data_IF_190559177565
#
_entry.id   IF_190559177565
#
_cell.length_a   1.000
_cell.length_b   1.000
_cell.length_c   1.000
_cell.angle_alpha   90.00
_cell.angle_beta   90.00
_cell.angle_gamma   90.00
#
_symmetry.space_group_name_H-M   'P 1'
#
loop_
_entity.id
_entity.type
_entity.pdbx_description
1 polymer ?
#
# COMPACT_ATOMS: atom_id res chain seq x y z
N UNK A 1 9.54 -20.11 16.87
CA UNK A 1 8.33 -19.33 17.09
C UNK A 1 7.83 -18.55 16.48
N UNK A 2 6.99 -18.90 15.77
CA UNK A 2 5.77 -17.97 14.52
C UNK A 2 5.48 -16.39 15.74
N UNK A 3 6.36 -15.84 14.74
CA UNK A 3 5.84 -14.04 15.65
C UNK A 3 4.12 -13.80 15.29
N UNK A 4 3.74 -13.74 16.69
CA UNK A 4 2.34 -13.36 16.55
C UNK A 4 1.43 -12.65 15.83
N UNK A 5 2.69 -11.82 15.61
CA UNK A 5 2.00 -9.93 14.68
C UNK A 5 2.18 -10.71 13.85
N UNK A 6 2.89 -11.08 12.90
CA UNK A 6 2.83 -11.51 11.51
C UNK A 6 1.37 -12.74 10.78
N UNK A 7 1.32 -13.23 12.20
CA UNK A 7 0.02 -14.17 12.38
C UNK A 7 -1.09 -13.47 11.79
N UNK A 8 -1.27 -12.36 13.04
CA UNK A 8 -2.67 -11.33 12.82
C UNK A 8 -2.59 -10.86 11.60
N UNK A 9 -1.79 -10.28 11.38
CA UNK A 9 -1.48 -9.58 10.07
C UNK A 9 -2.04 -10.62 8.60
N UNK A 10 -1.55 -11.25 8.66
CA UNK A 10 -1.96 -12.61 7.51
C UNK A 10 -3.71 -12.43 7.74
N UNK A 11 -4.15 -13.00 8.81
CA UNK A 11 -5.64 -12.55 9.15
C UNK A 11 -6.35 -11.46 8.60
N UNK A 12 -5.96 -10.53 8.85
CA UNK A 12 -6.54 -9.17 8.26
C UNK A 12 -6.42 -9.16 7.35
N UNK A 13 -5.18 -9.54 6.31
CA UNK A 13 -5.44 -9.17 5.36
C UNK A 13 -6.41 -10.23 4.20
N UNK A 14 -6.02 -11.54 4.66
CA UNK A 14 -7.28 -12.48 4.37
C UNK A 14 -8.38 -12.09 4.52
N UNK A 15 -8.95 -11.46 5.62
CA UNK A 15 -10.10 -10.80 5.69
C UNK A 15 -10.30 -9.67 4.55
N UNK A 16 -9.35 -8.65 4.57
CA UNK A 16 -9.65 -7.79 3.23
C UNK A 16 -9.93 -8.47 2.08
N UNK A 17 -9.38 -9.20 1.59
CA UNK A 17 -9.51 -10.42 0.21
C UNK A 17 -10.84 -10.74 0.74
N UNK A 18 -11.40 -11.58 1.25
CA UNK A 18 -13.10 -12.06 1.44
C UNK A 18 -13.70 -10.75 1.42
N UNK A 19 -13.66 -10.07 1.57
CA UNK A 19 -14.45 -8.42 1.94
C UNK A 19 -14.00 -8.09 0.70
N UNK A 20 -13.35 -7.53 -0.11
CA UNK A 20 -12.94 -7.04 -1.52
C UNK A 20 -13.68 -7.97 -2.67
N UNK A 21 -13.34 -9.92 -2.41
CA UNK A 21 -14.30 -10.65 -3.18
C UNK A 21 -16.15 -10.59 -2.78
N UNK A 22 -16.18 -10.95 -1.54
CA UNK A 22 -17.73 -10.63 -1.49
C UNK A 22 -18.31 -9.34 -1.86
N UNK A 23 -18.04 -8.13 -1.27
CA UNK A 23 -18.58 -6.82 -1.96
C UNK A 23 -18.83 -6.94 -3.15
N UNK A 24 -17.98 -7.50 -4.16
CA UNK A 24 -18.08 -7.56 -5.64
C UNK A 24 -18.46 -8.67 -6.32
N UNK A 25 -18.41 -9.53 -5.45
CA UNK A 25 -19.76 -10.87 -5.87
C UNK A 25 -20.92 -10.79 -5.78
N UNK A 26 -21.41 -10.21 -4.50
CA UNK A 26 -22.81 -9.59 -3.87
C UNK A 26 -23.11 -8.02 -4.77
N UNK A 27 -22.42 -7.94 -5.41
CA UNK A 27 -22.50 -6.09 -5.68
C UNK A 27 -23.37 -5.16 -4.46
N UNK A 28 -22.48 -5.36 -3.86
CA UNK A 28 -22.85 -4.41 -2.56
C UNK A 28 -21.84 -4.00 -1.85
N UNK A 29 -21.06 -2.71 -2.21
CA UNK A 29 -20.25 -2.08 -2.35
C UNK A 29 -20.00 -2.12 -0.56
N UNK A 30 -18.81 -1.81 0.33
CA UNK A 30 -18.55 -1.31 1.45
C UNK A 30 -17.61 -0.30 1.83
N UNK A 31 -17.09 0.23 1.21
CA UNK A 31 -15.74 1.03 1.19
C UNK A 31 -15.72 1.65 1.88
N UNK A 32 -16.81 2.13 3.30
CA UNK A 32 -15.72 2.21 4.48
C UNK A 32 -15.33 1.02 5.42
N UNK A 33 -16.19 -0.15 5.11
CA UNK A 33 -15.11 -1.51 5.67
C UNK A 33 -14.01 -1.39 5.31
N UNK A 34 -14.05 -1.53 3.81
CA UNK A 34 -12.30 -1.88 2.93
C UNK A 34 -11.52 -1.01 3.28
N UNK A 35 -11.86 0.79 3.25
CA UNK A 35 -10.81 1.61 3.72
C UNK A 35 -10.43 1.31 5.09
N UNK A 36 -11.08 0.81 6.41
CA UNK A 36 -10.93 0.64 7.84
C UNK A 36 -9.84 -0.58 7.80
N UNK A 37 -10.51 -1.15 6.80
CA UNK A 37 -9.57 -2.50 7.17
C UNK A 37 -7.88 -1.93 6.20
N UNK A 38 -7.87 -1.47 5.30
CA UNK A 38 -6.61 -0.89 5.05
C UNK A 38 -5.82 -0.01 5.84
N UNK A 39 -6.32 0.62 6.34
CA UNK A 39 -5.81 1.28 7.67
C UNK A 39 -5.02 0.57 8.50
N UNK A 40 -6.10 -0.12 9.39
CA UNK A 40 -5.71 -1.15 10.10
C UNK A 40 -4.51 -2.12 9.40
N UNK A 41 -4.33 -2.35 8.10
CA UNK A 41 -3.49 -3.36 7.58
C UNK A 41 -2.10 -2.26 7.59
N UNK A 42 -1.72 -1.34 7.01
CA UNK A 42 -1.33 0.00 7.20
C UNK A 42 -0.51 0.34 8.04
N UNK A 43 -1.20 0.51 9.25
CA UNK A 43 -0.64 0.95 10.28
C UNK A 43 -0.17 0.00 11.09
N UNK A 44 -0.67 -1.62 11.33
CA UNK A 44 0.48 -2.26 11.50
C UNK A 44 1.68 -3.18 10.96
N UNK A 45 1.75 -2.82 9.29
CA UNK A 45 2.98 -2.86 8.18
C UNK A 45 3.69 -2.01 8.76
N UNK A 46 3.28 -0.87 8.62
CA UNK A 46 4.11 0.71 8.87
C UNK A 46 4.92 0.58 10.57
N UNK A 47 4.34 0.52 11.63
CA UNK A 47 4.93 0.44 12.88
C UNK A 47 5.72 -0.75 13.00
N UNK A 48 5.94 -1.65 12.25
CA UNK A 48 6.85 -2.20 12.16
C UNK A 48 8.14 -2.02 11.43
N UNK A 49 8.26 -1.37 10.81
CA UNK A 49 8.84 -0.78 9.50
C UNK A 49 9.74 1.10 9.86
N UNK A 50 8.88 1.28 10.28
CA UNK A 50 9.02 3.01 10.51
C UNK A 50 8.37 3.18 12.46
N UNK A 51 9.32 4.03 12.90
CA UNK A 51 8.84 4.59 13.90
C UNK A 51 7.57 5.17 13.98
N UNK A 52 6.90 5.68 15.06
CA UNK A 52 5.66 6.22 15.40
C UNK A 52 5.88 7.57 14.78
N UNK A 53 6.79 7.93 15.25
CA UNK A 53 6.60 9.53 14.67
C UNK A 53 6.94 9.34 13.22
N UNK A 54 7.59 8.78 12.58
CA UNK A 54 7.72 8.43 11.51
C UNK A 54 6.33 8.09 10.51
N UNK A 55 5.94 7.17 11.13
CA UNK A 55 4.51 7.01 10.85
C UNK A 55 3.33 8.30 10.97
N UNK A 56 3.36 8.87 12.09
CA UNK A 56 2.61 10.31 12.12
C UNK A 56 2.82 11.09 11.18
N UNK A 57 4.03 11.11 10.57
CA UNK A 57 4.93 12.34 9.82
C UNK A 57 4.07 11.98 8.38
N UNK A 58 4.40 10.74 7.97
CA UNK A 58 3.30 10.23 6.86
C UNK A 58 1.80 10.16 6.73
N UNK A 59 0.70 10.00 8.13
CA UNK A 59 -0.24 10.05 7.92
C UNK A 59 -0.52 11.60 7.75
N UNK A 60 -0.05 12.34 8.64
CA UNK A 60 -0.41 13.98 8.47
C UNK A 60 0.24 14.64 7.10
N UNK A 61 1.47 14.25 6.04
CA UNK A 61 1.82 14.61 5.05
C UNK A 61 0.67 14.25 4.17
N UNK A 62 0.22 12.78 3.75
CA UNK A 62 -0.86 12.09 3.48
C UNK A 62 -2.12 13.10 3.18
N UNK A 63 -2.69 13.41 4.52
CA UNK A 63 -3.84 14.06 5.21
C UNK A 63 -3.71 15.44 4.20
N UNK A 64 -2.86 15.89 4.95
CA UNK A 64 -2.91 17.30 4.53
C UNK A 64 -2.58 17.86 3.44
N UNK A 65 -1.75 16.91 2.37
CA UNK A 65 -1.53 17.41 1.06
C UNK A 65 -2.62 17.08 0.35
N UNK A 66 -3.35 15.38 0.42
CA UNK A 66 -4.99 15.11 -0.04
C UNK A 66 -5.58 16.09 -0.08
N UNK A 67 -5.82 16.22 1.13
CA UNK A 67 -6.62 17.63 1.63
C UNK A 67 -7.06 18.67 0.51
N UNK A 68 -5.58 19.32 0.41
CA UNK A 68 -5.01 21.03 -0.20
C UNK A 68 -5.42 20.24 -1.49
N UNK A 69 -5.02 19.04 -2.14
CA UNK A 69 -5.25 19.39 -3.38
C UNK A 69 -6.67 18.73 -4.24
N UNK A 70 -7.32 18.26 -2.94
CA UNK A 70 -9.02 17.92 -3.35
C UNK A 70 -9.56 18.98 -3.39
N UNK A 71 -9.52 19.88 -2.62
CA UNK A 71 -10.38 21.10 -1.82
C UNK A 71 -9.82 21.87 -3.15
N UNK A 72 -9.08 22.43 -3.40
CA UNK A 72 -8.10 23.29 -4.30
C UNK A 72 -9.20 22.84 -6.04
N UNK A 73 -8.52 21.60 -5.73
CA UNK A 73 -9.06 21.22 -7.33
C UNK A 73 -10.66 21.28 -7.72
N UNK A 74 -11.84 21.06 -6.67
CA UNK A 74 -12.83 21.41 -6.73
C UNK A 74 -13.53 22.75 -6.50
N UNK A 75 -12.36 23.40 -5.90
CA UNK A 75 -12.88 25.04 -6.32
C UNK A 75 -12.03 25.72 -7.32
N UNK A 76 -11.52 25.03 -8.40
CA UNK A 76 -10.69 25.53 -8.88
C UNK A 76 -10.50 25.20 -10.37
N UNK A 77 -10.51 23.82 -10.21
CA UNK A 77 -10.57 22.46 -11.65
C UNK A 77 -8.88 22.04 -11.67
N UNK A 78 -7.90 22.63 -10.75
CA UNK A 78 -6.75 21.83 -10.87
C UNK A 78 -6.13 21.49 -9.69
N UNK A 79 -5.54 20.35 -9.67
CA UNK A 79 -4.85 19.87 -10.88
C UNK A 79 -5.80 18.47 -11.40
N UNK A 80 -6.64 18.32 -10.92
CA UNK A 80 -7.89 16.93 -11.68
C UNK A 80 -8.65 17.13 -12.61
N UNK A 81 -9.23 18.30 -12.58
CA UNK A 81 -10.13 19.10 -13.34
C UNK A 81 -11.56 19.83 -12.74
N UNK A 82 -12.10 20.12 -13.45
CA UNK A 82 -13.49 20.58 -13.47
C UNK A 82 -14.31 19.19 -12.40
N UNK A 83 -15.02 18.99 -11.34
CA UNK A 83 -15.51 18.17 -10.75
C UNK A 83 -16.40 18.05 -9.21
N UNK A 84 -17.04 17.36 -8.72
CA UNK A 84 -18.11 17.50 -7.36
C UNK A 84 -17.95 16.23 -6.94
N UNK A 85 -18.06 16.36 -5.85
CA UNK A 85 -18.16 14.89 -4.84
C UNK A 85 -19.69 14.56 -4.66
N UNK A 86 -20.77 13.53 -5.06
CA UNK A 86 -21.68 13.04 -4.48
C UNK A 86 -22.03 12.69 -2.98
N UNK A 87 -23.12 12.72 -2.82
CA UNK A 87 -23.26 12.21 -1.46
C UNK A 87 -23.54 10.70 -1.39
N UNK A 88 -22.77 10.11 -2.34
CA UNK A 88 -22.43 8.30 -2.05
C UNK A 88 -21.50 7.59 -1.30
N UNK A 89 -20.55 8.95 -0.95
CA UNK A 89 -19.22 8.45 -0.32
C UNK A 89 -19.65 8.55 1.36
N UNK A 90 -20.72 9.51 1.51
CA UNK A 90 -21.12 9.61 2.68
C UNK A 90 -20.36 11.20 3.28
N UNK A 91 -20.37 11.08 4.59
CA UNK A 91 -19.97 12.81 5.45
C UNK A 91 -18.75 13.41 4.27
N UNK A 92 -18.50 14.64 3.99
CA UNK A 92 -17.57 15.44 3.79
C UNK A 92 -16.69 16.39 5.10
N UNK A 93 -15.72 16.45 4.72
CA UNK A 93 -14.59 17.09 5.32
C UNK A 93 -14.73 18.28 4.42
N UNK A 94 -15.17 19.62 4.59
CA UNK A 94 -15.21 20.69 3.44
C UNK A 94 -16.15 19.67 2.48
N UNK A 95 -15.56 19.72 1.37
CA UNK A 95 -15.89 19.66 -0.11
C UNK A 95 -16.06 18.01 -0.43
N UNK A 96 -14.84 17.38 0.33
CA UNK A 96 -14.27 15.92 -0.08
C UNK A 96 -14.62 15.18 0.75
N UNK A 97 -14.96 13.66 0.87
CA UNK A 97 -15.56 13.09 1.48
C UNK A 97 -14.78 12.49 2.13
N UNK A 98 -15.10 12.39 3.55
CA UNK A 98 -14.08 11.94 4.94
C UNK A 98 -12.96 10.34 4.52
N UNK A 99 -13.54 9.93 3.79
CA UNK A 99 -13.48 8.91 3.23
C UNK A 99 -12.17 8.67 2.09
N UNK A 100 -11.49 10.01 1.73
CA UNK A 100 -10.93 10.06 0.88
C UNK A 100 -9.47 10.31 1.67
N UNK A 101 -9.30 10.92 2.35
CA UNK A 101 -7.79 11.40 2.85
C UNK A 101 -7.09 9.80 3.41
N UNK A 102 -8.02 9.19 4.04
CA UNK A 102 -7.69 7.53 4.87
C UNK A 102 -6.77 6.37 3.67
N UNK A 103 -8.04 6.71 2.38
CA UNK A 103 -7.42 6.11 1.42
C UNK A 103 -6.16 6.62 0.97
N UNK A 104 -5.93 8.02 0.54
CA UNK A 104 -4.81 7.97 0.05
C UNK A 104 -3.64 7.90 0.95
N UNK A 105 -3.75 8.01 2.19
CA UNK A 105 -2.77 6.96 3.17
C UNK A 105 -2.53 5.63 3.14
N UNK A 106 -3.54 5.25 2.58
CA UNK A 106 -3.41 3.42 3.36
C UNK A 106 -2.53 3.31 1.42
N UNK A 107 -3.83 3.16 0.66
CA UNK A 107 -3.08 3.13 -0.61
C UNK A 107 -1.17 3.30 -0.87
N UNK A 108 -1.48 4.54 -0.34
CA UNK A 108 -0.10 5.36 -0.97
C UNK A 108 1.03 4.85 -0.16
N UNK A 109 0.24 4.03 1.17
CA UNK A 109 1.75 3.79 1.50
C UNK A 109 1.96 2.22 1.53
N UNK A 110 0.87 1.65 0.88
CA UNK A 110 1.26 0.12 -0.07
C UNK A 110 2.50 0.74 -1.32
N UNK A 111 1.64 1.49 -2.52
CA UNK A 111 2.75 1.90 -3.53
C UNK A 111 3.87 2.56 -2.98
N UNK A 112 4.16 3.31 -2.34
CA UNK A 112 5.22 3.61 -1.35
C UNK A 112 6.14 2.18 -0.94
N UNK A 113 5.57 1.28 -0.11
CA UNK A 113 6.21 0.16 0.15
C UNK A 113 6.51 -0.72 -1.42
N UNK A 114 5.57 -0.96 -2.43
CA UNK A 114 6.15 -1.33 -3.72
C UNK A 114 7.25 -1.31 -4.42
N UNK A 115 7.47 0.48 -4.42
CA UNK A 115 8.01 0.84 -5.16
C UNK A 115 9.77 0.94 -3.84
N UNK A 116 9.64 0.51 -3.28
CA UNK A 116 10.78 0.22 -2.45
C UNK A 116 10.97 -0.97 -2.75
N UNK A 117 10.52 -2.14 -3.03
CA UNK A 117 10.53 -3.58 -3.78
C UNK A 117 11.22 -3.12 -5.02
N UNK A 118 10.80 -2.69 -5.60
CA UNK A 118 11.36 -2.43 -7.30
C UNK A 118 12.36 -1.80 -7.71
N UNK A 119 12.63 -1.06 -6.83
CA UNK A 119 13.76 -0.40 -6.84
C UNK A 119 15.48 -1.02 -5.74
N UNK A 120 14.58 -2.28 -5.18
CA UNK A 120 15.63 -3.10 -4.44
C UNK A 120 15.98 -2.40 -2.84
N UNK A 121 15.16 -1.50 -2.80
CA UNK A 121 15.25 -1.07 -0.89
C UNK A 121 14.39 -1.74 0.24
N UNK A 122 15.17 -2.62 0.60
CA UNK A 122 14.80 -3.59 1.82
C UNK A 122 14.93 -2.55 3.09
N UNK A 123 15.26 -1.19 2.76
CA UNK A 123 15.36 -0.79 4.09
C UNK A 123 13.85 0.10 4.56
N UNK A 124 14.40 1.07 6.12
CA UNK A 124 12.88 1.89 5.70
C UNK A 124 13.68 4.02 5.04
N UNK A 125 14.77 3.87 4.53
CA UNK A 125 15.60 5.19 4.48
C UNK A 125 15.94 4.79 2.96
N UNK A 126 15.41 5.91 2.42
CA UNK A 126 16.04 6.33 1.10
C UNK A 126 17.54 7.09 0.80
N UNK A 127 18.25 6.54 -0.01
CA UNK A 127 19.74 7.58 0.03
C UNK A 127 19.75 7.84 -1.03
N UNK A 128 20.44 8.84 -1.03
CA UNK A 128 21.21 9.53 -2.65
C UNK A 128 20.01 9.97 -3.46
N UNK A 129 20.61 8.95 -4.92
CA UNK A 129 19.14 9.71 -5.52
C UNK A 129 17.58 8.82 -5.37
N UNK A 130 17.98 8.02 -4.27
CA UNK A 130 16.79 7.13 -3.79
C UNK A 130 15.29 7.93 -3.67
N UNK A 131 15.96 9.09 -3.03
CA UNK A 131 15.87 10.32 -2.67
C UNK A 131 14.45 10.77 -3.39
N UNK A 132 14.90 10.87 -5.00
CA UNK A 132 13.91 11.56 -6.23
C UNK A 132 13.37 10.10 -6.40
N UNK A 133 14.27 8.63 -6.77
CA UNK A 133 13.50 7.76 -7.29
C UNK A 133 12.73 6.90 -6.88
N UNK A 134 12.75 6.89 -5.57
CA UNK A 134 11.69 6.17 -4.81
C UNK A 134 10.38 6.72 -4.83
N UNK A 135 10.21 8.07 -4.53
CA UNK A 135 8.94 8.88 -5.10
C UNK A 135 7.86 8.75 -6.35
N UNK A 136 9.28 8.99 -6.87
CA UNK A 136 8.57 8.83 -8.42
C UNK A 136 8.13 7.26 -9.04
N UNK A 137 8.74 6.54 -8.22
CA UNK A 137 8.26 5.27 -9.07
C UNK A 137 6.71 5.15 -8.01
N UNK A 138 6.89 5.49 -6.69
CA UNK A 138 5.81 5.18 -5.96
C UNK A 138 4.75 5.60 -6.58
N UNK A 139 4.73 7.06 -7.02
CA UNK A 139 3.91 7.95 -7.66
C UNK A 139 3.33 7.12 -9.20
N UNK A 140 3.68 6.85 -10.03
CA UNK A 140 3.62 5.63 -10.97
C UNK A 140 2.23 4.07 -10.50
N UNK A 141 2.56 3.47 -9.83
CA UNK A 141 2.46 2.85 -8.63
C UNK A 141 0.97 2.84 -8.52
N UNK A 142 1.02 4.23 -7.55
CA UNK A 142 -0.31 4.76 -6.51
C UNK A 142 -0.95 5.17 -7.90
N UNK A 143 -0.96 5.64 -9.13
CA UNK A 143 -1.76 6.03 -10.32
C UNK A 143 -1.97 4.62 -10.92
N UNK A 144 -1.78 3.51 -10.97
CA UNK A 144 -2.14 2.28 -11.63
C UNK A 144 -3.48 1.87 -10.99
N UNK A 145 -3.58 2.23 -9.88
CA UNK A 145 -4.86 2.03 -8.95
C UNK A 145 -5.79 2.71 -9.22
N UNK A 146 -5.39 4.36 -9.55
CA UNK A 146 -6.63 5.39 -10.27
C UNK A 146 -7.23 5.28 -11.37
N UNK A 147 -6.35 4.46 -12.61
CA UNK A 147 -6.60 4.26 -13.59
C UNK A 147 -7.20 3.05 -13.47
N UNK A 148 -7.55 2.34 -12.71
CA UNK A 148 -8.60 1.17 -12.75
C UNK A 148 -9.77 1.56 -12.13
N UNK A 149 -10.18 2.56 -10.92
CA UNK A 149 -10.87 2.81 -10.00
C UNK A 149 -11.77 4.09 -10.64
N UNK A 150 -10.94 4.93 -11.01
CA UNK A 150 -11.90 6.33 -11.69
C UNK A 150 -13.24 6.08 -12.01
N UNK A 151 -12.81 5.66 -13.70
CA UNK A 151 -14.10 5.26 -14.34
C UNK A 151 -15.05 4.48 -13.70
N UNK A 152 -14.69 3.37 -13.21
CA UNK A 152 -15.89 2.94 -12.04
C UNK A 152 -16.55 3.90 -11.22
N UNK A 153 -15.59 4.18 -10.63
CA UNK A 153 -16.58 5.02 -9.50
C UNK A 153 -16.84 6.29 -9.78
N UNK A 154 -16.56 6.92 -10.56
CA UNK A 154 -17.17 7.85 -11.65
C UNK A 154 -18.40 7.83 -12.48
N UNK A 155 -17.96 7.56 -13.43
CA UNK A 155 -18.78 7.33 -14.67
C UNK A 155 -19.98 6.32 -14.54
N UNK A 156 -19.72 5.09 -13.99
CA UNK A 156 -20.68 3.82 -13.36
C UNK A 156 -21.59 3.99 -12.46
N UNK A 157 -21.13 4.24 -10.86
CA UNK A 157 -20.97 4.64 -10.04
C UNK A 157 -21.54 5.99 -9.17
N UNK A 158 -21.16 7.43 -10.39
CA UNK A 158 -21.63 8.51 -9.72
C UNK A 158 -21.33 8.87 -8.33
N UNK A 159 -19.97 8.54 -7.91
CA UNK A 159 -19.27 8.90 -6.49
C UNK A 159 -18.84 10.40 -6.71
N UNK A 160 -18.48 11.07 -8.22
CA UNK A 160 -18.14 12.22 -8.15
C UNK A 160 -18.22 12.40 -9.94
N UNK A 161 -18.71 13.84 -10.11
CA UNK A 161 -19.04 14.33 -11.82
C UNK A 161 -17.93 14.92 -12.07
N UNK A 162 -17.47 14.58 -13.64
CA UNK A 162 -16.55 15.11 -14.15
C UNK A 162 -17.14 15.84 -14.88
N UNK A 163 -17.39 17.41 -14.81
CA UNK A 163 -18.24 18.40 -15.08
C UNK A 163 -18.13 18.42 -17.33
N UNK A 164 -17.11 18.57 -17.24
CA UNK A 164 -16.47 18.11 -18.77
C UNK A 164 -16.47 17.18 -19.26
N UNK A 165 -16.57 15.94 -18.30
CA UNK A 165 -16.87 14.38 -18.85
C UNK A 165 -14.63 14.42 -19.38
N UNK A 166 -14.47 13.29 -20.03
CA UNK A 166 -13.30 13.05 -20.47
C UNK A 166 -12.58 11.93 -21.25
N UNK A 167 -11.77 11.62 -22.02
CA UNK A 167 -11.56 10.97 -23.20
C UNK A 167 -11.60 9.60 -22.46
N UNK A 168 -11.32 9.04 -20.89
CA UNK A 168 -11.01 7.80 -20.30
C UNK A 168 -12.29 7.14 -20.22
N UNK A 169 -13.30 7.07 -20.71
CA UNK A 169 -14.51 6.89 -19.71
C UNK A 169 -15.01 7.60 -19.21
N UNK A 170 -15.22 9.33 -19.44
CA UNK A 170 -15.64 10.16 -19.02
C UNK A 170 -14.93 10.88 -17.77
N UNK A 171 -13.61 10.66 -17.80
CA UNK A 171 -12.82 10.67 -16.57
C UNK A 171 -11.46 11.55 -17.81
N UNK A 172 -11.21 12.96 -17.03
CA UNK A 172 -10.57 13.77 -17.89
C UNK A 172 -8.25 13.20 -18.07
N UNK A 173 -7.78 13.72 -18.69
CA UNK A 173 -6.66 12.90 -18.81
C UNK A 173 -5.64 13.72 -17.78
N UNK A 174 -6.20 14.81 -17.34
CA UNK A 174 -5.48 15.70 -15.96
C UNK A 174 -5.68 15.01 -14.67
N UNK A 175 -6.62 14.46 -14.58
CA UNK A 175 -6.85 13.54 -13.28
C UNK A 175 -5.67 12.99 -12.74
N UNK A 176 -5.49 12.27 -13.91
CA UNK A 176 -4.46 11.23 -13.81
C UNK A 176 -3.08 12.24 -13.50
N UNK A 177 -3.04 13.07 -14.20
CA UNK A 177 -1.55 14.00 -14.13
C UNK A 177 -1.78 14.48 -12.85
N UNK A 178 -2.52 15.00 -12.19
CA UNK A 178 -3.21 15.74 -11.07
C UNK A 178 -2.87 14.62 -9.75
N UNK A 179 -3.04 13.47 -10.10
CA UNK A 179 -2.57 12.35 -9.20
C UNK A 179 -1.36 12.46 -8.68
N UNK A 180 -1.07 12.04 -10.35
CA UNK A 180 0.50 12.07 -10.14
C UNK A 180 1.45 13.29 -9.47
N UNK A 181 1.05 13.98 -9.36
CA UNK A 181 1.52 15.45 -8.80
C UNK A 181 1.47 15.49 -7.40
N UNK A 182 -0.14 14.69 -6.88
CA UNK A 182 -0.13 14.64 -5.32
C UNK A 182 0.41 13.90 -4.68
N UNK A 183 0.24 12.71 -5.29
CA UNK A 183 1.16 11.64 -4.79
C UNK A 183 2.50 11.72 -4.61
N UNK A 184 2.88 12.07 -5.74
CA UNK A 184 4.31 12.99 -6.08
C UNK A 184 4.76 13.75 -4.72
N UNK A 185 4.36 14.65 -4.58
CA UNK A 185 4.26 15.88 -3.23
C UNK A 185 4.07 15.47 -1.85
N UNK A 186 3.18 13.79 -1.87
CA UNK A 186 3.01 13.38 -0.65
C UNK A 186 4.79 12.89 -0.34
N UNK A 187 4.91 11.58 -1.67
CA UNK A 187 5.97 11.30 -1.29
C UNK A 187 7.17 11.72 -0.80
N UNK A 188 7.31 12.60 -2.03
CA UNK A 188 8.55 13.24 -1.69
C UNK A 188 9.13 14.06 -0.75
N UNK A 189 7.73 14.28 0.12
CA UNK A 189 7.83 15.36 2.08
C UNK A 189 8.28 14.05 2.48
N UNK A 190 7.41 13.24 2.32
CA UNK A 190 8.23 11.74 3.34
C UNK A 190 9.47 11.24 3.05
N UNK A 191 9.90 11.39 1.76
CA UNK A 191 11.24 10.54 1.16
C UNK A 191 12.75 11.53 2.02
N UNK A 192 12.10 13.14 2.24
CA UNK A 192 13.12 13.70 2.52
C UNK A 192 12.97 14.14 3.80
N UNK A 193 11.76 13.45 4.88
CA UNK A 193 11.92 13.90 6.21
C UNK A 193 11.88 12.43 6.77
N UNK A 194 12.10 11.29 5.98
CA UNK A 194 13.16 10.35 7.17
C UNK A 194 14.24 9.89 5.92
N UNK A 195 15.07 10.38 5.47
CA UNK A 195 16.49 10.75 4.68
C UNK A 195 17.58 11.60 5.93
N UNK A 196 16.42 12.44 6.53
CA UNK A 196 17.18 13.49 7.40
C UNK A 196 16.83 12.59 9.10
N UNK A 197 16.14 11.91 9.38
CA UNK A 197 15.87 11.60 10.99
C UNK A 197 17.07 10.56 11.55
N UNK A 198 18.43 10.54 11.00
CA UNK A 198 19.23 9.14 11.25
C UNK A 198 20.07 9.57 12.82
N UNK A 199 19.74 8.21 13.08
CA UNK A 199 20.93 8.02 14.15
C UNK A 199 21.18 5.72 13.77
N UNK A 200 22.04 5.53 13.51
CA UNK A 200 22.97 4.27 13.14
C UNK A 200 22.14 3.15 14.29
N UNK A 201 22.29 3.36 14.93
CA UNK A 201 21.42 2.22 16.43
C UNK A 201 20.37 1.91 16.04
N UNK A 202 19.05 3.06 15.60
CA UNK A 202 17.66 2.58 15.22
C UNK A 202 17.94 2.68 13.57
N UNK A 203 18.83 2.34 12.55
CA UNK A 203 19.18 1.86 11.19
C UNK A 203 18.87 0.35 11.70
N UNK A 204 19.50 -0.27 12.36
CA UNK A 204 20.30 -2.07 12.54
C UNK A 204 18.78 -2.68 12.61
N UNK A 205 18.35 -1.94 13.82
CA UNK A 205 17.16 -1.92 14.64
C UNK A 205 15.71 -2.44 13.46
N UNK A 206 15.88 -1.25 12.64
CA UNK A 206 14.90 -1.04 11.47
C UNK A 206 14.83 -2.24 10.85
N UNK A 207 16.37 -2.45 10.19
CA UNK A 207 16.83 -3.55 9.08
C UNK A 207 16.73 -4.97 9.19
N UNK A 208 16.51 -5.33 10.76
CA UNK A 208 16.61 -6.22 11.61
C UNK A 208 14.87 -6.48 11.11
N UNK A 209 13.93 -5.67 11.52
CA UNK A 209 12.32 -6.07 11.45
C UNK A 209 12.07 -6.24 10.13
N UNK A 210 12.61 -5.84 8.59
CA UNK A 210 11.86 -6.36 7.91
C UNK A 210 13.19 -6.63 6.56
N UNK A 211 13.99 -7.55 7.56
CA UNK A 211 14.91 -8.88 6.78
C UNK A 211 13.72 -9.91 6.73
N UNK A 212 12.55 -10.07 7.68
CA UNK A 212 11.09 -11.07 6.94
C UNK A 212 10.93 -11.29 5.74
N UNK A 213 11.19 -11.96 4.92
CA UNK A 213 10.36 -11.91 3.42
C UNK A 213 8.84 -11.69 3.29
N UNK A 214 8.23 -12.90 4.66
CA UNK A 214 6.68 -12.38 4.80
C UNK A 214 6.19 -10.77 5.10
N UNK A 215 7.12 -9.74 5.50
CA UNK A 215 6.63 -8.35 5.63
C UNK A 215 6.46 -8.12 3.81
N UNK A 216 7.47 -8.26 3.22
CA UNK A 216 7.15 -8.08 1.93
C UNK A 216 6.23 -8.42 0.79
N UNK A 217 5.83 -9.78 1.26
CA UNK A 217 5.08 -10.52 1.30
C UNK A 217 3.46 -9.99 1.36
N UNK A 218 3.11 -9.53 2.63
CA UNK A 218 2.13 -8.71 3.03
C UNK A 218 1.68 -7.71 2.29
N UNK A 219 2.42 -6.42 2.15
CA UNK A 219 2.03 -6.13 1.18
C UNK A 219 1.95 -5.75 -0.02
N UNK A 220 2.55 -6.74 -0.71
CA UNK A 220 2.26 -7.43 -1.82
C UNK A 220 0.97 -7.37 -2.41
N UNK A 221 0.23 -8.55 -1.00
CA UNK A 221 -0.65 -9.35 -1.38
C UNK A 221 -1.80 -7.95 -1.07
N UNK A 222 -1.35 -7.14 0.09
CA UNK A 222 -2.48 -6.33 0.18
C UNK A 222 -3.16 -5.57 -1.31
N UNK A 223 -1.73 -5.03 -1.82
CA UNK A 223 -1.64 -4.19 -2.93
C UNK A 223 -2.45 -4.66 -4.23
N UNK A 224 -2.05 -5.85 -4.27
CA UNK A 224 -2.81 -7.29 -5.21
C UNK A 224 -4.47 -7.04 -4.97
N UNK A 225 -5.26 -7.15 -3.81
CA UNK A 225 -6.49 -7.42 -3.07
C UNK A 225 -7.27 -5.77 -3.31
N UNK A 226 -6.20 -5.19 -3.71
CA UNK A 226 -6.80 -3.63 -3.86
C UNK A 226 -7.53 -3.41 -5.14
N UNK A 227 -7.30 -4.43 -6.10
CA UNK A 227 -7.37 -4.02 -8.19
C UNK A 227 -8.88 -4.93 -8.11
N UNK A 228 -9.14 -6.28 -7.05
CA UNK A 228 -10.23 -7.22 -6.94
C UNK A 228 -11.37 -6.44 -7.44
N UNK A 229 -11.69 -5.55 -6.21
CA UNK A 229 -13.12 -5.21 -6.86
C UNK A 229 -13.24 -4.23 -8.18
N UNK A 230 -12.27 -4.03 -8.67
CA UNK A 230 -12.87 -3.14 -10.14
C UNK A 230 -12.32 -4.02 -10.87
N UNK A 231 -12.17 -5.62 -11.37
CA UNK A 231 -11.57 -6.16 -12.09
C UNK A 231 -12.37 -7.39 -11.83
N UNK A 232 -12.81 -7.72 -10.63
CA UNK A 232 -14.11 -8.59 -11.09
C UNK A 232 -15.13 -8.16 -11.52
N UNK A 233 -15.75 -7.08 -11.37
CA UNK A 233 -16.56 -6.66 -12.15
C UNK A 233 -16.92 -6.85 -13.91
N UNK A 234 -15.27 -6.92 -14.37
CA UNK A 234 -16.03 -7.66 -15.66
C UNK A 234 -16.37 -8.83 -16.05
N UNK A 235 -16.67 -9.86 -15.02
CA UNK A 235 -17.32 -11.21 -14.74
C UNK A 235 -18.61 -11.03 -14.32
N UNK A 236 -18.64 -9.99 -13.33
CA UNK A 236 -19.43 -10.27 -12.44
C UNK A 236 -20.80 -9.35 -12.59
N UNK A 237 -20.92 -8.31 -13.59
CA UNK A 237 -21.60 -7.23 -13.65
C UNK A 237 -21.97 -7.23 -15.33
N UNK A 238 -23.57 -6.87 -15.57
CA UNK A 238 -24.03 -6.78 -17.05
C UNK A 238 -23.58 -5.53 -17.53
N UNK A 239 -23.70 -5.49 -18.29
CA UNK A 239 -24.04 -4.11 -19.49
C UNK A 239 -24.83 -3.28 -19.48
N UNK A 240 -24.75 -2.07 -19.12
CA UNK A 240 -25.94 -1.12 -19.23
C UNK A 240 -25.16 0.51 -20.01
N UNK A 241 -26.08 1.31 -20.05
CA UNK A 241 -25.58 2.54 -20.34
C UNK A 241 -25.20 3.76 -19.73
N UNK A 242 -24.29 4.04 -19.16
CA UNK A 242 -23.49 4.84 -18.35
C UNK A 242 -23.75 5.84 -19.10
N UNK A 243 -24.32 7.19 -18.75
CA UNK A 243 -24.36 8.81 -19.77
C UNK A 243 -23.57 9.46 -18.64
N UNK A 244 -22.22 10.20 -19.35
CA UNK A 244 -21.45 11.47 -18.47
C UNK A 244 -22.21 12.45 -18.62
N UNK A 245 -21.80 13.82 -18.07
CA UNK A 245 -22.39 15.79 -18.08
C UNK A 245 -22.36 15.35 -19.43
N UNK A 246 -21.59 15.54 -20.11
CA UNK A 246 -21.55 15.63 -21.46
C UNK A 246 -22.33 15.13 -22.76
N UNK A 247 -22.95 14.06 -22.07
CA UNK A 247 -23.93 13.62 -23.02
C UNK A 247 -23.27 12.38 -23.97
N UNK A 248 -22.74 11.98 -23.33
CA UNK A 248 -21.49 10.60 -24.26
C UNK A 248 -22.01 9.90 -23.44
N UNK A 249 -22.49 8.96 -24.57
CA UNK A 249 -23.19 7.45 -23.81
C UNK A 249 -21.75 6.53 -23.21
N UNK A 250 -21.40 5.55 -22.59
CA UNK A 250 -20.31 4.45 -22.55
C UNK A 250 -21.26 2.90 -22.37
N UNK A 251 -20.81 1.93 -22.73
CA UNK A 251 -21.20 0.88 -22.70
C UNK A 251 -19.92 0.09 -21.04
N UNK A 252 -21.18 -0.04 -20.15
CA UNK A 252 -19.97 -0.81 -18.42
C UNK A 252 -19.59 -1.96 -18.84
N UNK A 253 -19.86 -2.70 -19.72
CA UNK A 253 -18.82 -3.77 -20.24
C UNK A 253 -17.58 -3.07 -20.69
N UNK A 254 -17.88 -2.26 -21.64
CA UNK A 254 -16.41 -2.01 -22.70
C UNK A 254 -15.65 -0.95 -20.82
N UNK A 255 -16.18 -0.63 -20.11
CA UNK A 255 -15.37 0.04 -19.15
C UNK A 255 -15.16 -1.13 -17.83
N UNK A 256 -15.46 -1.77 -17.89
CA UNK A 256 -15.32 -2.62 -16.98
C UNK A 256 -13.92 -3.96 -17.39
N UNK A 257 -14.25 -4.23 -18.79
CA UNK A 257 -13.03 -4.88 -19.48
C UNK A 257 -11.50 -4.29 -19.71
N UNK A 258 -12.01 -2.93 -20.05
CA UNK A 258 -10.86 -1.59 -20.27
C UNK A 258 -10.20 -1.47 -19.10
N UNK A 259 -10.78 -1.79 -17.82
CA UNK A 259 -10.05 -1.77 -16.17
C UNK A 259 -9.41 -3.00 -16.00
N UNK A 260 -10.05 -4.16 -15.94
CA UNK A 260 -9.37 -5.27 -16.27
C UNK A 260 -8.35 -5.47 -16.85
N UNK A 261 -8.45 -5.22 -17.91
CA UNK A 261 -6.59 -4.90 -18.71
C UNK A 261 -5.80 -4.12 -18.59
N UNK A 262 -6.12 -3.30 -18.20
CA UNK A 262 -5.21 -2.07 -16.99
C UNK A 262 -4.61 -2.55 -16.05
N UNK A 263 -5.47 -3.56 -15.00
CA UNK A 263 -5.03 -3.77 -13.91
C UNK A 263 -4.36 -4.94 -13.88
N UNK A 264 -4.62 -5.92 -14.84
CA UNK A 264 -3.77 -7.16 -15.53
C UNK A 264 -2.30 -6.65 -15.65
N UNK A 265 -2.07 -5.94 -16.82
CA UNK A 265 -0.97 -5.46 -17.02
C UNK A 265 0.13 -4.47 -16.15
N UNK A 266 -0.59 -3.81 -15.71
CA UNK A 266 -0.23 -2.59 -14.20
C UNK A 266 -0.06 -3.14 -13.06
N UNK A 267 -1.00 -3.14 -12.00
CA UNK A 267 -1.14 -3.73 -11.06
C UNK A 267 -0.57 -5.05 -10.71
N UNK A 268 -1.09 -6.26 -11.51
CA UNK A 268 -0.58 -7.01 -11.51
C UNK A 268 0.29 -8.06 -12.01
N UNK A 269 1.03 -7.22 -13.19
CA UNK A 269 2.71 -7.19 -13.51
C UNK A 269 3.30 -6.97 -12.01
N UNK A 270 2.92 -5.71 -11.72
CA UNK A 270 4.13 -5.53 -10.59
C UNK A 270 4.03 -6.29 -9.32
N UNK A 271 2.80 -6.54 -8.94
CA UNK A 271 2.43 -7.15 -7.84
C UNK A 271 3.28 -8.64 -7.77
N UNK A 272 3.18 -9.33 -9.11
CA UNK A 272 4.23 -10.67 -9.63
C UNK A 272 5.48 -10.13 -9.66
N UNK A 273 5.78 -9.03 -10.35
CA UNK A 273 7.02 -8.77 -10.58
C UNK A 273 7.97 -8.10 -8.88
N UNK A 274 6.90 -7.92 -7.90
CA UNK A 274 7.56 -7.41 -6.79
C UNK A 274 7.89 -9.02 -5.64
N UNK A 275 6.81 -10.31 -6.06
CA UNK A 275 7.21 -11.28 -5.64
C UNK A 275 8.12 -12.17 -6.17
N UNK A 276 8.54 -11.76 -7.17
CA UNK A 276 9.83 -12.31 -7.85
C UNK A 276 10.89 -11.42 -7.13
N UNK A 277 11.29 -10.21 -7.05
CA UNK A 277 12.50 -9.36 -6.50
C UNK A 277 12.62 -9.60 -5.18
N UNK A 278 11.41 -10.01 -4.20
CA UNK A 278 11.53 -10.65 -2.97
C UNK A 278 12.31 -11.90 -2.68
N UNK A 279 11.58 -12.74 -3.53
CA UNK A 279 12.14 -13.75 -3.27
C UNK A 279 13.53 -14.51 -3.66
N UNK A 280 14.15 -13.29 -4.50
CA UNK A 280 15.74 -13.21 -4.99
C UNK A 280 16.33 -12.55 -4.15
N UNK A 281 15.78 -11.36 -3.21
CA UNK A 281 16.33 -10.53 -2.53
C UNK A 281 17.38 -11.17 -1.50
N UNK A 282 19.54 -11.29 -1.86
CA UNK A 282 19.99 -11.94 -1.03
C UNK A 282 20.13 -10.74 0.25
N UNK A 283 19.79 -9.88 0.20
CA UNK A 283 19.75 -8.84 1.40
C UNK A 283 18.90 -9.33 2.34
N UNK A 284 17.58 -10.04 2.17
CA UNK A 284 17.47 -10.90 3.21
C UNK A 284 17.76 -12.31 3.78
N UNK A 285 18.94 -12.55 3.37
CA UNK A 285 19.07 -13.67 3.57
C UNK A 285 20.46 -13.78 4.79
N UNK A 286 20.99 -12.68 4.40
CA UNK A 286 22.62 -12.38 5.08
C UNK A 286 21.62 -11.86 6.70
N UNK A 287 20.63 -11.36 6.97
CA UNK A 287 20.35 -10.97 8.42
C UNK A 287 19.61 -12.35 9.26
N UNK A 288 18.81 -13.41 8.41
CA UNK A 288 18.53 -14.18 9.09
C UNK A 288 20.20 -15.43 9.32
N UNK A 289 21.03 -15.19 8.32
CA UNK A 289 22.30 -16.15 8.41
C UNK A 289 22.87 -16.14 10.17
N UNK A 290 23.63 -14.77 9.91
CA UNK A 290 24.05 -14.03 11.01
C UNK A 290 23.42 -14.42 12.90
N UNK A 291 21.74 -13.92 12.90
CA UNK A 291 20.93 -14.51 13.94
C UNK A 291 20.78 -15.97 14.01
N UNK A 292 20.83 -16.90 13.29
CA UNK A 292 20.62 -18.64 13.68
C UNK A 292 22.52 -18.97 13.82
N UNK A 293 23.35 -18.47 13.07
CA UNK A 293 24.85 -18.62 13.73
C UNK A 293 25.09 -18.00 14.87
N UNK A 294 24.85 -16.86 15.19
CA UNK A 294 24.65 -16.16 16.92
C UNK A 294 23.85 -16.92 18.22
N UNK A 295 22.37 -17.86 17.74
CA UNK A 295 21.90 -18.74 18.48
C UNK A 295 22.59 -19.55 18.65
N UNK A 296 23.26 -20.36 17.23
CA UNK A 296 24.13 -21.47 17.38
C UNK A 296 25.40 -21.42 18.15
N UNK A 297 25.77 -20.21 18.10
CA UNK A 297 27.02 -19.51 19.46
C UNK A 297 27.02 -19.92 20.56
N UNK A 298 25.58 -19.20 20.93
CA UNK A 298 25.39 -19.09 22.26
C UNK A 298 24.82 -20.56 22.89
N UNK A 299 24.11 -21.23 22.53
CA UNK A 299 23.76 -22.40 22.57
C UNK A 299 24.78 -23.64 22.55
N UNK A 300 25.67 -23.66 21.64
CA UNK A 300 26.99 -23.99 22.07
C UNK A 300 28.08 -23.97 23.39
N UNK A 301 27.65 -22.53 23.76
CA UNK A 301 28.55 -21.86 24.84
C UNK A 301 27.67 -22.49 26.37
N UNK A 302 26.28 -22.42 26.09
CA UNK A 302 25.47 -22.80 26.97
C UNK A 302 25.61 -24.40 27.32
N UNK A 303 25.60 -25.30 26.42
CA UNK A 303 26.46 -26.93 26.72
C UNK A 303 27.03 -26.85 26.80
N UNK A 304 28.54 -26.26 26.88
CA UNK A 304 29.68 -26.45 27.23
C UNK A 304 29.71 -25.81 28.76
N UNK A 305 28.88 -24.98 29.45
CA UNK A 305 28.99 -24.59 30.76
C UNK A 305 28.25 -25.54 30.97
N UNK A 306 27.36 -26.10 30.86
CA UNK A 306 26.71 -27.30 31.41
C UNK A 306 27.13 -28.45 31.23
N UNK A 307 28.29 -28.55 30.66
CA UNK A 307 28.82 -30.59 30.42
C UNK A 307 29.77 -29.74 31.61
N UNK A 308 30.37 -28.83 32.19
CA UNK A 308 31.35 -28.64 32.87
C UNK A 308 31.35 -28.44 34.42
N UNK A 309 29.65 -28.20 34.38
CA UNK A 309 29.01 -27.91 36.16
C UNK A 309 28.66 -29.42 36.17
N UNK A 310 28.47 -30.29 35.25
CA UNK A 310 28.47 -31.49 35.38
C UNK A 310 29.73 -32.38 36.01
N UNK A 311 30.60 -32.10 35.23
CA UNK A 311 32.00 -33.23 35.56
C UNK A 311 32.56 -32.48 37.30
N UNK A 312 31.89 -31.29 37.73
CA UNK A 312 32.45 -30.82 38.79
C UNK A 312 31.59 -31.59 40.14
N UNK A 313 30.43 -32.08 39.54
CA UNK A 313 29.42 -32.23 40.55
C UNK A 313 29.77 -33.93 40.98
N UNK A 314 30.47 -34.75 39.84
CA UNK A 314 30.91 -36.01 39.68
C UNK A 314 32.14 -35.82 40.45
N UNK A 315 32.52 -35.42 40.47
CA UNK A 315 33.83 -35.18 41.60
C UNK A 315 34.01 -35.32 43.19
N UNK A 316 32.73 -34.55 43.53
CA UNK A 316 32.09 -34.13 44.79
C UNK A 316 31.61 -35.25 45.24
N UNK A 317 31.03 -36.89 44.78
CA UNK A 317 30.16 -38.29 45.29
C UNK A 317 31.06 -39.05 45.39
N UNK A 318 32.42 -38.98 45.10
CA UNK A 318 33.18 -40.66 45.81
C UNK A 318 34.13 -40.36 46.51
N UNK A 319 33.63 -40.06 47.58
CA UNK A 319 34.50 -40.39 49.08
C UNK A 319 33.66 -40.46 49.79
#
# INVERSE_FOLDING_TARGET
>A
MRDRRTTILWWIIAAYFLVALGTTLLDHPIPALSVVLLVVITTMHALRRYSVTAFIAFAVIAFVVSNSYENLSVLTGFPFGDYYYTDVLGPKLFLVPALIAPSYFASGYFAWSIAHILLGIFGARPRGRDIFFLPLIASFVMVMWDLIMDPITSTVMGSWIWEDGGGYFGVPFLNFMGWFLCVYTIFQLFAVYVAKRDSAVRLEELETRTANRNHWYQVIVAYFTTSLPWTLRSVTQGDAIATDPVGQQWHTLDIYHSMTLVAIFTMWFVSLLSVLLVSRAEKLDGVQGERSSGNAFVAQERSQTFSHSRQSSRSRSGL
#
